data_IF_323145390231
#
_entry.id   IF_323145390231
#
_cell.length_a   1.000
_cell.length_b   1.000
_cell.length_c   1.000
_cell.angle_alpha   90.00
_cell.angle_beta   90.00
_cell.angle_gamma   90.00
#
_symmetry.space_group_name_H-M   'P 1'
#
loop_
_entity.id
_entity.type
_entity.pdbx_description
1 polymer ?
#
# COMPACT_ATOMS: atom_id res chain seq x y z
N UNK A 1 61.79 -25.12 21.88
CA UNK A 1 60.77 -25.51 21.59
C UNK A 1 60.14 -24.61 20.42
N UNK A 2 59.90 -24.39 19.09
CA UNK A 2 59.80 -23.62 18.20
C UNK A 2 58.95 -24.43 17.23
N UNK A 3 57.51 -23.07 17.42
CA UNK A 3 56.45 -23.23 17.05
C UNK A 3 55.99 -22.08 15.94
N UNK A 4 56.55 -22.40 14.66
CA UNK A 4 56.47 -21.85 13.18
C UNK A 4 54.59 -22.05 12.84
N UNK A 5 54.15 -20.94 12.33
CA UNK A 5 52.69 -21.03 11.52
C UNK A 5 52.96 -19.63 10.83
N UNK A 6 52.61 -20.28 9.67
CA UNK A 6 52.68 -19.29 7.97
C UNK A 6 51.27 -18.65 8.16
N UNK A 7 51.47 -17.58 8.00
CA UNK A 7 50.42 -16.85 6.74
C UNK A 7 49.23 -17.69 6.41
N UNK A 8 48.01 -17.08 6.14
CA UNK A 8 46.60 -17.02 5.05
C UNK A 8 46.47 -15.55 5.21
N UNK A 9 46.14 -14.65 4.22
CA UNK A 9 45.51 -13.98 4.28
C UNK A 9 44.05 -14.20 3.74
N UNK A 10 42.94 -13.57 4.41
CA UNK A 10 41.50 -13.85 3.90
C UNK A 10 41.04 -12.75 4.94
N UNK A 11 41.55 -11.56 4.25
CA UNK A 11 40.32 -9.87 4.09
C UNK A 11 39.71 -9.92 2.77
N UNK A 12 38.83 -10.89 2.60
CA UNK A 12 38.23 -10.59 1.25
C UNK A 12 36.55 -10.66 1.67
N UNK A 13 36.05 -9.23 1.31
CA UNK A 13 34.94 -9.70 0.64
C UNK A 13 33.35 -10.52 0.98
N UNK A 14 32.78 -9.37 2.27
CA UNK A 14 31.32 -9.90 2.47
C UNK A 14 30.32 -9.13 2.17
N UNK A 15 30.48 -8.73 0.74
CA UNK A 15 30.03 -8.43 -0.12
C UNK A 15 28.74 -9.60 -0.69
N UNK A 16 28.33 -9.68 -0.18
CA UNK A 16 26.82 -10.99 -0.01
C UNK A 16 26.11 -11.43 1.62
N UNK A 17 25.59 -10.20 2.09
CA UNK A 17 24.26 -10.71 3.10
C UNK A 17 23.81 -11.52 1.83
N UNK A 18 23.78 -12.62 2.04
CA UNK A 18 22.23 -13.36 1.49
C UNK A 18 20.79 -13.91 2.66
N UNK A 19 20.34 -12.72 1.42
CA UNK A 19 18.69 -12.83 2.34
C UNK A 19 18.42 -14.74 2.04
N UNK A 20 18.45 -15.03 2.91
CA UNK A 20 17.67 -16.37 2.73
C UNK A 20 16.13 -16.90 2.07
N UNK A 21 16.22 -17.18 1.29
CA UNK A 21 14.87 -18.39 0.50
C UNK A 21 13.42 -16.83 0.61
N UNK A 22 13.32 -16.26 -0.09
CA UNK A 22 11.72 -15.52 -0.84
C UNK A 22 12.05 -16.70 -2.33
N UNK A 23 10.80 -17.51 -2.01
CA UNK A 23 11.07 -17.86 -3.15
C UNK A 23 10.08 -18.16 -4.61
N UNK A 24 11.59 -17.78 -5.34
CA UNK A 24 11.71 -17.55 -6.66
C UNK A 24 10.00 -18.22 -7.32
N UNK A 25 8.98 -17.66 -7.78
CA UNK A 25 7.79 -17.50 -8.17
C UNK A 25 7.58 -16.83 -9.04
N UNK A 26 8.08 -17.54 -10.78
CA UNK A 26 7.22 -17.22 -12.04
C UNK A 26 8.26 -16.11 -12.79
N UNK A 27 9.16 -16.45 -13.59
CA UNK A 27 8.71 -15.79 -14.99
C UNK A 27 7.74 -15.69 -15.70
N UNK A 28 6.96 -14.65 -15.64
CA UNK A 28 6.50 -14.73 -16.84
C UNK A 28 6.41 -12.87 -17.06
N UNK A 29 6.65 -12.62 -18.72
CA UNK A 29 7.14 -11.35 -18.98
C UNK A 29 5.48 -10.62 -19.27
N UNK A 30 6.01 -9.42 -18.43
CA UNK A 30 4.60 -8.16 -18.16
C UNK A 30 4.53 -6.93 -19.47
N UNK A 31 3.42 -7.37 -20.01
CA UNK A 31 3.09 -6.11 -21.14
C UNK A 31 2.76 -4.73 -20.02
N UNK A 32 3.65 -3.54 -20.20
CA UNK A 32 3.88 -2.45 -19.77
C UNK A 32 2.64 -1.60 -19.68
N UNK A 33 1.70 -1.83 -18.48
CA UNK A 33 0.90 -0.77 -18.47
C UNK A 33 0.62 0.56 -17.73
N UNK A 34 0.85 1.80 -18.38
CA UNK A 34 1.14 3.08 -18.31
C UNK A 34 0.71 4.00 -16.73
N UNK A 35 1.95 3.59 -16.11
CA UNK A 35 1.53 4.79 -14.76
C UNK A 35 0.83 5.35 -14.87
N UNK A 36 0.77 6.03 -15.79
CA UNK A 36 0.14 7.56 -15.77
C UNK A 36 -1.67 7.41 -15.62
N UNK A 37 -2.16 6.11 -16.65
CA UNK A 37 -3.86 5.91 -16.76
C UNK A 37 -4.15 5.21 -15.15
N UNK A 38 -3.46 5.02 -14.20
CA UNK A 38 -3.90 4.97 -12.93
C UNK A 38 -3.92 5.69 -12.21
N UNK A 39 -3.25 6.97 -12.20
CA UNK A 39 -3.15 8.20 -11.38
C UNK A 39 -4.16 9.22 -11.87
N UNK A 40 -4.59 9.26 -13.25
CA UNK A 40 -5.95 9.72 -14.14
C UNK A 40 -7.01 9.08 -13.49
N UNK A 41 -6.83 7.40 -13.18
CA UNK A 41 -8.46 6.79 -12.98
C UNK A 41 -8.83 7.19 -11.48
N UNK A 42 -7.53 6.99 -10.32
CA UNK A 42 -7.88 7.76 -9.12
C UNK A 42 -7.89 8.91 -9.07
N UNK A 43 -7.85 10.23 -9.39
CA UNK A 43 -8.14 11.22 -9.18
C UNK A 43 -9.96 11.30 -9.87
N UNK A 44 -10.42 10.76 -11.04
CA UNK A 44 -11.41 10.63 -11.49
C UNK A 44 -12.55 10.10 -10.45
N UNK A 45 -11.97 8.78 -9.81
CA UNK A 45 -13.05 8.09 -8.75
C UNK A 45 -13.01 8.86 -7.76
N UNK A 46 -12.14 9.90 -7.24
CA UNK A 46 -11.87 10.90 -6.27
C UNK A 46 -13.24 11.66 -6.41
N UNK A 47 -12.81 12.34 -8.06
CA UNK A 47 -14.12 13.10 -7.62
C UNK A 47 -15.44 12.63 -7.94
N UNK A 48 -15.66 11.90 -8.48
CA UNK A 48 -17.24 11.05 -8.47
C UNK A 48 -17.22 10.63 -7.66
N UNK A 49 -16.51 10.20 -6.19
CA UNK A 49 -17.05 10.10 -4.56
C UNK A 49 -17.33 11.04 -4.23
N UNK A 50 -16.72 12.36 -4.16
CA UNK A 50 -16.71 13.74 -3.32
C UNK A 50 -18.34 14.12 -4.05
N UNK A 51 -18.72 14.16 -5.78
CA UNK A 51 -19.88 14.69 -5.94
C UNK A 51 -20.71 13.84 -5.67
N UNK A 52 -20.80 12.21 -5.72
CA UNK A 52 -21.57 11.57 -4.73
C UNK A 52 -21.78 11.86 -3.69
N UNK A 53 -20.91 11.99 -2.71
CA UNK A 53 -20.90 12.42 -1.26
C UNK A 53 -21.81 13.36 -1.13
N UNK A 54 -21.34 14.89 -1.84
CA UNK A 54 -22.28 15.93 -1.78
C UNK A 54 -23.26 15.66 -1.95
N UNK A 55 -23.95 14.69 -3.23
CA UNK A 55 -25.38 14.16 -3.38
C UNK A 55 -26.38 13.98 -2.11
N UNK A 56 -25.34 13.03 -1.80
CA UNK A 56 -26.17 12.42 -0.76
C UNK A 56 -26.36 13.39 0.78
N UNK A 57 -25.80 14.49 1.00
CA UNK A 57 -25.31 14.95 2.02
C UNK A 57 -26.48 16.11 1.87
N UNK A 58 -27.04 16.63 0.67
CA UNK A 58 -28.17 17.17 0.37
C UNK A 58 -29.48 17.64 1.48
N UNK A 59 -29.99 17.83 2.36
CA UNK A 59 -30.78 18.21 3.05
C UNK A 59 -32.45 17.81 2.19
N UNK A 60 -32.51 16.37 2.79
CA UNK A 60 -34.29 16.30 2.13
C UNK A 60 -34.02 14.95 1.24
N UNK A 61 -32.40 14.35 1.28
CA UNK A 61 -32.13 13.08 0.50
C UNK A 61 -33.03 11.97 1.48
N UNK A 62 -33.47 12.37 2.40
CA UNK A 62 -33.90 11.04 3.34
C UNK A 62 -35.13 10.86 2.70
N UNK A 63 -35.90 11.49 2.34
CA UNK A 63 -37.41 11.95 1.61
C UNK A 63 -37.44 11.38 0.77
N UNK A 64 -35.89 10.93 -0.40
CA UNK A 64 -36.04 10.91 -2.05
C UNK A 64 -35.32 9.53 -2.26
N UNK A 65 -35.39 8.80 -1.08
CA UNK A 65 -34.97 7.00 -1.09
C UNK A 65 -35.60 6.42 -2.19
N UNK A 66 -34.68 5.62 -2.71
CA UNK A 66 -35.77 4.69 -3.29
C UNK A 66 -36.79 3.76 -2.74
N UNK A 67 -37.45 2.47 -2.78
CA UNK A 67 -38.86 1.75 -1.81
C UNK A 67 -37.84 1.04 -1.80
N UNK A 68 -37.88 0.54 -0.34
CA UNK A 68 -36.89 -0.33 0.29
C UNK A 68 -35.66 -0.38 0.30
N UNK A 69 -35.46 1.17 0.27
CA UNK A 69 -33.88 1.54 1.60
C UNK A 69 -34.19 2.24 2.54
N UNK A 70 -33.19 1.66 3.45
CA UNK A 70 -33.69 2.25 5.19
C UNK A 70 -32.58 3.45 5.30
N UNK A 71 -32.69 4.60 6.44
CA UNK A 71 -31.56 5.22 6.30
C UNK A 71 -30.13 4.79 6.96
N UNK A 72 -30.52 3.65 7.40
CA UNK A 72 -29.14 2.87 7.65
C UNK A 72 -28.45 2.66 6.83
N UNK A 73 -28.74 2.08 5.17
CA UNK A 73 -27.93 1.69 4.25
C UNK A 73 -27.74 3.18 3.62
N UNK A 74 -28.16 4.11 3.55
CA UNK A 74 -27.63 5.38 3.30
C UNK A 74 -26.66 5.83 4.25
N UNK A 75 -26.95 5.56 5.13
CA UNK A 75 -25.37 6.32 6.81
C UNK A 75 -24.41 5.30 6.17
N UNK A 76 -24.45 3.80 5.33
CA UNK A 76 -23.53 2.91 5.00
C UNK A 76 -22.67 3.44 3.93
N UNK A 77 -23.88 3.71 3.29
CA UNK A 77 -22.95 4.34 1.58
C UNK A 77 -22.24 5.36 1.81
N UNK A 78 -22.96 6.63 2.59
CA UNK A 78 -21.84 7.48 2.99
C UNK A 78 -20.78 7.70 3.60
N UNK A 79 -21.05 6.65 4.61
CA UNK A 79 -19.66 6.16 5.34
C UNK A 79 -18.73 5.60 4.28
N UNK A 80 -19.03 4.53 3.43
CA UNK A 80 -18.03 4.00 2.18
C UNK A 80 -17.34 5.05 1.30
N UNK A 81 -18.24 5.96 0.96
CA UNK A 81 -17.61 7.22 -0.28
C UNK A 81 -16.44 8.06 1.03
N UNK A 82 -17.08 8.13 1.88
CA UNK A 82 -15.63 8.77 3.02
C UNK A 82 -14.59 8.41 2.70
N UNK A 83 -15.16 6.58 3.38
CA UNK A 83 -13.53 6.00 3.42
C UNK A 83 -12.64 5.80 1.98
N UNK A 84 -13.53 6.24 1.00
CA UNK A 84 -12.94 5.57 -0.39
C UNK A 84 -12.01 7.58 -0.64
N UNK A 85 -12.64 8.37 -0.40
CA UNK A 85 -12.28 10.23 -0.47
C UNK A 85 -10.84 9.84 0.46
N UNK A 86 -10.71 9.27 1.72
CA UNK A 86 -9.82 9.18 2.64
C UNK A 86 -8.49 8.48 2.14
N UNK A 87 -8.91 7.55 1.72
CA UNK A 87 -8.30 6.18 0.99
C UNK A 87 -7.21 6.54 0.19
N UNK A 88 -8.05 7.18 -1.13
CA UNK A 88 -7.50 7.59 -2.09
C UNK A 88 -6.07 8.83 -1.98
N UNK A 89 -7.15 9.77 -0.94
CA UNK A 89 -6.20 11.20 -0.92
C UNK A 89 -4.88 11.00 0.21
N UNK A 90 -5.10 9.55 0.83
CA UNK A 90 -3.85 9.32 1.64
C UNK A 90 -2.77 8.47 0.60
N UNK A 91 -3.39 7.93 0.07
CA UNK A 91 -2.57 7.28 -1.18
C UNK A 91 -1.75 8.26 -2.10
N UNK A 92 -2.67 8.98 -2.89
CA UNK A 92 -1.99 10.29 -3.46
C UNK A 92 -0.53 10.87 -3.01
N UNK A 93 -1.15 11.22 -1.59
CA UNK A 93 -0.12 11.80 -0.54
C UNK A 93 1.46 10.61 -0.86
N UNK A 94 0.84 9.61 -0.31
CA UNK A 94 2.56 8.81 -0.27
C UNK A 94 2.78 8.67 -1.75
N UNK A 95 2.67 8.63 -2.80
CA UNK A 95 3.03 8.16 -3.71
C UNK A 95 3.79 9.63 -4.81
N UNK A 96 3.33 11.04 -4.12
CA UNK A 96 3.76 11.90 -4.29
C UNK A 96 4.90 11.81 -3.40
N UNK A 97 5.06 11.60 -2.34
CA UNK A 97 6.77 11.78 -1.61
C UNK A 97 7.16 10.63 -1.85
N UNK A 98 7.00 9.30 -2.90
CA UNK A 98 7.64 8.45 -3.10
C UNK A 98 9.15 8.61 -4.04
N UNK A 99 9.40 9.54 -4.95
CA UNK A 99 10.32 9.78 -5.58
C UNK A 99 11.25 10.56 -4.83
N UNK A 100 11.07 11.54 -3.93
CA UNK A 100 11.95 12.00 -2.73
C UNK A 100 12.60 11.03 -1.89
N UNK A 101 11.83 10.15 -1.53
CA UNK A 101 12.18 9.03 -0.46
C UNK A 101 13.49 8.04 -1.48
N UNK A 102 12.96 7.73 -2.74
CA UNK A 102 13.91 7.07 -3.88
C UNK A 102 15.38 7.92 -3.68
N UNK A 103 15.28 9.43 -4.18
CA UNK A 103 16.67 9.88 -4.09
C UNK A 103 17.03 9.76 -2.87
N UNK A 104 16.18 10.27 -1.38
CA UNK A 104 17.26 9.86 -0.26
C UNK A 104 18.10 8.42 -0.09
N UNK A 105 16.99 7.71 -0.33
CA UNK A 105 17.71 6.16 -0.46
C UNK A 105 19.00 6.32 -1.12
N UNK A 106 19.08 6.96 -2.34
CA UNK A 106 19.71 6.76 -3.64
C UNK A 106 21.31 7.28 -2.98
N UNK A 107 20.87 8.53 -2.34
CA UNK A 107 21.67 9.40 -1.83
C UNK A 107 22.44 8.33 -0.69
N UNK A 108 21.94 7.94 -0.11
CA UNK A 108 22.72 7.21 1.11
C UNK A 108 23.61 6.12 0.54
N UNK A 109 23.05 5.29 -0.30
CA UNK A 109 23.89 4.23 -0.73
C UNK A 109 24.99 4.78 -1.27
N UNK A 110 24.77 6.32 -2.29
CA UNK A 110 26.33 6.37 -2.47
C UNK A 110 27.58 7.31 -1.72
N UNK A 111 26.82 7.29 -0.45
CA UNK A 111 27.27 8.15 0.31
C UNK A 111 28.32 6.61 1.59
N UNK A 112 27.35 5.67 1.40
CA UNK A 112 27.91 4.20 1.86
C UNK A 112 29.16 3.87 1.08
N UNK A 113 28.89 4.13 0.00
CA UNK A 113 29.60 3.49 -1.48
C UNK A 113 31.22 4.37 -0.91
N UNK A 114 30.93 5.41 -0.69
CA UNK A 114 32.01 6.76 -0.81
C UNK A 114 32.61 7.06 1.22
N UNK A 115 32.46 6.02 1.84
CA UNK A 115 32.59 6.28 2.81
C UNK A 115 33.95 5.19 3.25
N UNK A 116 34.86 5.93 3.48
CA UNK A 116 36.21 5.45 3.54
C UNK A 116 36.86 5.54 5.02
N UNK A 117 35.94 5.79 6.07
CA UNK A 117 36.24 5.17 7.84
C UNK A 117 35.88 6.44 8.24
N UNK A 118 36.12 6.81 9.42
CA UNK A 118 36.22 8.15 10.22
C UNK A 118 37.21 9.17 9.71
N UNK A 119 36.57 10.45 9.86
CA UNK A 119 37.35 11.44 9.17
C UNK A 119 38.75 11.79 10.53
N UNK A 120 38.64 11.51 11.95
CA UNK A 120 39.12 11.59 13.41
C UNK A 120 40.62 10.40 12.52
N UNK A 121 41.58 11.19 12.92
CA UNK A 121 42.55 9.84 13.23
C UNK A 121 42.51 9.23 14.21
N UNK A 122 42.43 7.36 14.92
CA UNK A 122 42.48 7.05 15.95
C UNK A 122 44.16 7.58 17.04
N UNK A 123 44.02 7.98 18.43
CA UNK A 123 42.99 6.90 18.99
C UNK A 123 41.59 7.12 19.32
N UNK A 124 40.62 6.30 18.44
CA UNK A 124 38.93 7.16 19.05
C UNK A 124 38.33 7.29 20.57
N UNK A 125 37.71 7.71 20.64
CA UNK A 125 37.19 8.31 21.94
C UNK A 125 35.98 7.20 22.41
N UNK A 126 36.66 6.59 23.66
CA UNK A 126 35.21 5.42 23.80
C UNK A 126 33.86 5.95 23.70
N UNK A 127 33.81 7.71 23.90
CA UNK A 127 32.24 7.43 23.71
C UNK A 127 32.28 8.10 22.41
N UNK A 128 32.72 8.27 21.79
CA UNK A 128 32.21 8.21 19.68
C UNK A 128 32.11 6.63 19.62
N UNK A 129 33.01 5.64 20.41
CA UNK A 129 32.46 4.27 20.12
C UNK A 129 30.58 3.84 20.85
N UNK A 130 30.70 4.26 22.09
CA UNK A 130 29.24 4.45 22.76
C UNK A 130 28.19 5.02 22.02
N UNK A 131 28.48 6.63 21.38
CA UNK A 131 27.70 6.44 20.24
C UNK A 131 27.18 6.03 19.41
N UNK A 132 28.40 5.50 18.73
CA UNK A 132 27.71 5.03 16.97
C UNK A 132 27.36 3.27 17.44
N UNK A 133 27.50 2.74 18.78
CA UNK A 133 26.44 1.43 19.13
C UNK A 133 25.57 2.08 19.39
N UNK A 134 24.88 2.83 20.15
CA UNK A 134 23.57 3.20 20.40
C UNK A 134 22.98 4.05 18.73
N UNK A 135 23.53 4.41 17.97
CA UNK A 135 22.96 4.96 16.84
C UNK A 135 22.72 3.43 16.37
N UNK A 136 23.67 2.55 16.17
CA UNK A 136 23.28 1.12 15.99
C UNK A 136 21.92 0.50 16.43
N UNK A 137 21.84 -0.15 17.49
CA UNK A 137 20.97 -0.02 18.12
C UNK A 137 19.36 0.62 17.72
N UNK A 138 19.28 2.43 17.71
CA UNK A 138 17.94 2.38 17.88
C UNK A 138 18.13 2.46 15.65
N UNK A 139 18.83 2.35 15.22
CA UNK A 139 18.69 1.85 13.69
C UNK A 139 17.90 0.70 13.87
N UNK A 140 18.47 -0.35 14.49
CA UNK A 140 18.12 -1.86 14.08
C UNK A 140 16.57 -1.75 15.11
N UNK A 141 16.44 -1.14 15.89
CA UNK A 141 15.14 -1.93 16.40
C UNK A 141 14.12 -0.75 15.95
N UNK A 142 14.79 0.45 14.96
CA UNK A 142 13.74 0.71 14.45
C UNK A 142 13.11 0.27 12.41
N UNK A 143 14.50 -0.39 12.21
CA UNK A 143 14.16 -1.82 10.90
C UNK A 143 13.72 -2.73 11.82
N UNK A 144 13.53 -3.40 12.58
CA UNK A 144 12.89 -4.39 13.11
C UNK A 144 11.21 -3.82 13.24
N UNK A 145 11.11 -2.86 13.37
CA UNK A 145 9.45 -2.06 13.65
C UNK A 145 9.02 -2.00 12.06
N UNK A 146 10.03 -1.73 10.95
CA UNK A 146 9.16 -1.10 10.00
C UNK A 146 8.99 -2.51 9.23
N UNK A 147 10.18 -3.84 9.68
CA UNK A 147 9.56 -5.19 9.22
C UNK A 147 8.46 -5.68 9.97
N UNK A 148 8.17 -5.53 11.30
CA UNK A 148 7.03 -5.79 11.66
C UNK A 148 5.71 -5.60 11.39
N UNK A 149 5.19 -3.94 10.76
CA UNK A 149 4.77 -3.45 10.04
C UNK A 149 4.54 -3.88 8.50
N UNK A 150 5.56 -4.27 8.08
CA UNK A 150 4.91 -4.94 6.55
C UNK A 150 4.89 -6.16 6.69
N UNK A 151 5.10 -7.18 7.50
CA UNK A 151 4.38 -8.02 7.80
C UNK A 151 2.98 -8.44 8.03
N UNK A 152 2.61 -6.94 8.71
CA UNK A 152 0.77 -7.37 9.12
C UNK A 152 0.42 -6.58 7.96
N UNK A 153 0.99 -5.64 7.21
CA UNK A 153 -0.01 -5.16 5.76
C UNK A 153 0.51 -5.86 5.16
N UNK A 154 1.57 -7.20 4.51
CA UNK A 154 1.38 -8.14 3.79
C UNK A 154 -0.03 -9.09 3.81
N UNK A 155 -0.33 -9.55 5.09
CA UNK A 155 -1.20 -9.93 5.90
C UNK A 155 -2.57 -9.51 5.45
N UNK A 156 -2.82 -8.21 5.89
CA UNK A 156 -3.77 -7.44 6.07
C UNK A 156 -4.27 -7.27 4.37
N UNK A 157 -3.13 -6.98 3.32
CA UNK A 157 -3.27 -7.23 1.81
C UNK A 157 -4.07 -8.81 1.20
N UNK A 158 -3.70 -9.53 1.40
CA UNK A 158 -3.95 -10.60 1.48
C UNK A 158 -5.52 -11.10 2.05
N UNK A 159 -5.54 -10.50 2.85
CA UNK A 159 -7.48 -10.73 3.26
C UNK A 159 -7.75 -9.74 3.10
N UNK A 160 -7.36 -8.63 2.02
CA UNK A 160 -8.07 -7.66 1.83
C UNK A 160 -8.49 -8.16 -0.02
N UNK A 161 -7.26 -9.02 -0.70
CA UNK A 161 -7.72 -9.11 -2.01
C UNK A 161 -8.95 -10.76 -2.13
N UNK A 162 -8.39 -11.45 -0.92
CA UNK A 162 -9.50 -12.77 -0.63
C UNK A 162 -11.53 -11.79 -0.51
N UNK A 163 -11.55 -10.64 0.30
CA UNK A 163 -12.32 -9.69 0.53
C UNK A 163 -13.02 -8.79 -0.92
N UNK A 164 -11.81 -8.90 -1.58
CA UNK A 164 -12.24 -8.53 -3.33
C UNK A 164 -12.91 -9.32 -3.91
N UNK A 165 -12.28 -10.44 -4.03
CA UNK A 165 -12.44 -11.20 -5.05
C UNK A 165 -14.12 -11.68 -4.55
N UNK A 166 -14.30 -11.71 -3.23
CA UNK A 166 -15.88 -11.74 -3.15
C UNK A 166 -17.10 -11.01 -3.56
N UNK A 167 -16.85 -9.58 -2.95
CA UNK A 167 -17.32 -8.54 -3.51
C UNK A 167 -17.42 -8.56 -4.93
N UNK A 168 -16.90 -8.63 -5.69
CA UNK A 168 -16.63 -8.87 -7.08
C UNK A 168 -17.58 -9.72 -7.58
N UNK A 169 -17.80 -10.86 -7.05
CA UNK A 169 -18.84 -12.54 -7.26
C UNK A 169 -20.36 -11.69 -6.76
N UNK A 170 -20.42 -10.72 -5.48
CA UNK A 170 -21.52 -10.38 -5.29
C UNK A 170 -22.39 -9.62 -5.84
N UNK A 171 -21.46 -8.20 -7.03
CA UNK A 171 -21.53 -7.30 -7.55
C UNK A 171 -22.30 -8.05 -8.67
N UNK A 172 -21.66 -9.20 -9.33
CA UNK A 172 -21.71 -10.00 -10.32
C UNK A 172 -23.51 -10.08 -10.36
N UNK A 173 -23.90 -10.67 -9.34
CA UNK A 173 -25.18 -11.28 -8.47
C UNK A 173 -25.98 -10.15 -8.36
N UNK A 174 -25.71 -8.82 -8.28
CA UNK A 174 -26.86 -7.67 -8.02
C UNK A 174 -26.73 -7.30 -9.38
N UNK A 175 -25.95 -7.07 -10.36
CA UNK A 175 -25.65 -6.96 -11.41
C UNK A 175 -27.14 -7.59 -12.63
N UNK A 176 -26.98 -8.87 -12.61
CA UNK A 176 -28.18 -9.60 -12.71
C UNK A 176 -29.37 -9.21 -12.68
N UNK A 177 -29.36 -9.42 -11.14
CA UNK A 177 -30.50 -9.12 -10.26
C UNK A 177 -31.43 -8.11 -11.14
N UNK A 178 -30.26 -6.41 -11.04
CA UNK A 178 -30.59 -5.16 -11.79
C UNK A 178 -31.60 -5.65 -13.15
N UNK A 179 -30.78 -6.52 -13.82
CA UNK A 179 -31.18 -7.05 -15.22
C UNK A 179 -32.36 -7.66 -15.58
N UNK A 180 -32.66 -8.29 -14.55
CA UNK A 180 -33.93 -8.91 -13.95
C UNK A 180 -35.08 -8.16 -14.11
N UNK A 181 -34.96 -7.06 -13.64
CA UNK A 181 -35.93 -5.84 -12.59
C UNK A 181 -35.50 -4.67 -13.18
N UNK A 182 -35.86 -4.01 -14.85
CA UNK A 182 -35.22 -2.59 -15.03
C UNK A 182 -36.45 -1.78 -14.40
N UNK A 183 -37.26 -2.50 -14.17
CA UNK A 183 -38.95 -1.13 -13.30
C UNK A 183 -38.84 -0.94 -11.62
N UNK A 184 -38.15 -1.27 -11.60
CA UNK A 184 -37.57 -1.07 -9.39
C UNK A 184 -37.55 0.16 -9.17
N UNK A 185 -38.23 1.37 -9.70
CA UNK A 185 -38.14 2.76 -9.27
C UNK A 185 -36.80 3.12 -8.79
N UNK A 186 -35.48 2.22 -9.60
CA UNK A 186 -34.59 3.02 -9.22
C UNK A 186 -33.75 2.38 -7.95
N UNK A 187 -34.26 1.36 -7.58
CA UNK A 187 -33.64 0.61 -6.35
C UNK A 187 -32.64 -0.01 -6.46
N UNK A 188 -32.56 -1.15 -7.52
CA UNK A 188 -31.59 -1.95 -8.15
C UNK A 188 -30.43 -1.05 -8.77
N UNK A 189 -30.67 0.01 -9.40
CA UNK A 189 -29.41 0.92 -9.33
C UNK A 189 -29.03 1.45 -8.51
N UNK A 190 -29.57 1.90 -7.06
CA UNK A 190 -28.87 2.48 -5.63
C UNK A 190 -28.18 1.30 -4.91
N UNK A 191 -28.25 0.10 -5.30
CA UNK A 191 -28.20 -0.96 -4.65
C UNK A 191 -26.96 -1.01 -5.37
N UNK A 192 -26.49 -0.93 -6.53
CA UNK A 192 -25.59 -1.54 -7.44
C UNK A 192 -24.53 -0.25 -7.32
N UNK A 193 -24.72 0.74 -7.08
CA UNK A 193 -23.78 2.13 -6.67
C UNK A 193 -23.15 2.14 -5.18
N UNK A 194 -24.20 1.86 -4.65
CA UNK A 194 -23.51 1.60 -3.08
C UNK A 194 -22.80 0.44 -2.86
N UNK A 195 -23.10 -0.86 -3.55
CA UNK A 195 -22.14 -1.46 -3.29
C UNK A 195 -20.83 -1.40 -4.19
N UNK A 196 -20.93 -1.04 -5.48
CA UNK A 196 -19.42 -0.61 -5.44
C UNK A 196 -19.19 0.32 -5.23
N UNK A 197 -19.39 1.33 -4.08
CA UNK A 197 -18.90 1.86 -3.59
C UNK A 197 -18.39 1.27 -1.68
N UNK A 198 -18.91 0.24 -1.38
CA UNK A 198 -18.78 -0.73 -0.38
C UNK A 198 -17.30 -0.92 -0.87
N UNK A 199 -17.60 -1.93 -2.48
CA UNK A 199 -15.99 -2.61 -2.82
C UNK A 199 -15.27 -1.68 -2.72
N UNK A 200 -15.58 -0.49 -3.34
CA UNK A 200 -14.40 0.61 -3.60
C UNK A 200 -13.59 1.16 -2.27
N UNK A 201 -14.25 1.03 -1.21
CA UNK A 201 -13.92 1.77 0.50
C UNK A 201 -13.11 0.67 0.99
N UNK A 202 -11.58 1.29 1.35
CA UNK A 202 -10.64 0.79 2.13
C UNK A 202 -11.22 -0.02 3.49
N UNK A 203 -12.28 -0.31 3.47
CA UNK A 203 -12.66 -1.07 4.84
C UNK A 203 -13.16 -2.17 4.68
N UNK A 204 -13.41 -2.49 3.43
CA UNK A 204 -13.83 -4.05 2.81
C UNK A 204 -12.62 -4.25 1.64
N UNK A 205 -12.18 -3.48 1.03
CA UNK A 205 -11.40 -3.49 0.06
C UNK A 205 -10.13 -2.40 -0.47
N UNK A 206 -8.88 -2.86 -0.06
CA UNK A 206 -7.85 -1.89 -0.49
C UNK A 206 -7.45 -2.45 -1.71
N UNK A 207 -8.02 -1.44 -2.70
CA UNK A 207 -7.92 -2.59 -4.08
C UNK A 207 -6.95 -1.66 -4.64
N UNK A 208 -6.61 -0.92 -4.38
CA UNK A 208 -5.40 0.23 -4.64
C UNK A 208 -3.59 -0.70 -4.81
N UNK A 209 -3.88 -1.82 -4.37
CA UNK A 209 -2.30 -2.46 -4.47
C UNK A 209 -2.37 -3.69 -5.40
N UNK A 210 -3.82 -4.13 -6.16
CA UNK A 210 -3.48 -5.83 -6.47
C UNK A 210 -3.57 -5.46 -7.75
N UNK A 211 -3.61 -4.59 -8.64
CA UNK A 211 -3.45 -4.22 -10.10
C UNK A 211 -1.77 -3.51 -10.35
N UNK A 212 -1.38 -2.82 -8.89
CA UNK A 212 -0.03 -2.07 -9.58
C UNK A 212 1.28 -3.02 -8.27
N UNK A 213 0.82 -4.21 -8.08
CA UNK A 213 2.09 -5.48 -7.79
C UNK A 213 1.98 -6.27 -8.62
N UNK A 214 1.41 -6.41 -10.02
CA UNK A 214 1.69 -6.93 -11.46
C UNK A 214 2.35 -5.89 -12.11
N UNK A 215 2.87 -4.80 -11.67
CA UNK A 215 3.65 -3.56 -12.23
C UNK A 215 4.78 -3.58 -11.56
N UNK A 216 4.87 -3.74 -10.34
CA UNK A 216 6.76 -3.39 -9.75
C UNK A 216 7.38 -4.62 -9.17
N UNK A 217 7.36 -5.56 -10.21
CA UNK A 217 8.48 -6.71 -10.75
C UNK A 217 9.46 -6.74 -12.09
#
# INVERSE_FOLDING_TARGET
>A
MAYHFHRADCFSALTNAQLPDLPSVLKSEPAAEQTDDTAAKLQQWLKDAKTAFARLNEPGVQTQLPPGIDNAALDSYRRDLEQIILGISRYQKISNAAPEVQKTLGAALSADKEWLGFTEQPPYSILLLDELVNQQDDIHQQAESYRSSLTIFSRELNSVQEAAEQAEKSSEQLFSAAEANPNDGGTSKWRLDADKAKVASPRNTCIFTTKQYRAFK
#
